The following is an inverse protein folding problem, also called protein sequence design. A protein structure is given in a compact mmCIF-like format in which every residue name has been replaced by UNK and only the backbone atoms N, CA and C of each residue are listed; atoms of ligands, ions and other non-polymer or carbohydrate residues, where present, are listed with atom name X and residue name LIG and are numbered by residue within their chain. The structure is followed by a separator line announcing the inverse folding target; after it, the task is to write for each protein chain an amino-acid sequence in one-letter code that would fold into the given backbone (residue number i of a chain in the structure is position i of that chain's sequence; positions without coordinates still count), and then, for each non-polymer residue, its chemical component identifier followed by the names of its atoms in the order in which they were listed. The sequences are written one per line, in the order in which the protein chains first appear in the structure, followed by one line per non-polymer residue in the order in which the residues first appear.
data_IF_065530902044
#
_entry.id   IF_065530902044
#
_cell.length_a   1.000
_cell.length_b   1.000
_cell.length_c   1.000
_cell.angle_alpha   90.00
_cell.angle_beta   90.00
_cell.angle_gamma   90.00
#
_symmetry.space_group_name_H-M   'P 1'
#
loop_
_entity.id
_entity.type
_entity.pdbx_description
1 polymer ?
#
# COMPACT_ATOMS: atom_id res chain seq x y z
N UNK A 1 -16.97 14.93 -6.36
CA UNK A 1 -15.71 14.64 -7.79
C UNK A 1 -14.14 14.04 -7.70
N UNK A 2 -13.62 14.58 -6.28
CA UNK A 2 -12.43 14.50 -5.91
C UNK A 2 -11.91 12.82 -5.94
N UNK A 3 -12.91 11.84 -5.33
CA UNK A 3 -12.39 10.67 -4.93
C UNK A 3 -12.31 9.81 -6.45
N UNK A 4 -13.03 9.72 -7.29
CA UNK A 4 -13.22 9.30 -8.58
C UNK A 4 -11.57 9.75 -9.36
N UNK A 5 -11.19 10.75 -9.57
CA UNK A 5 -9.68 11.40 -9.84
C UNK A 5 -8.68 10.78 -9.50
N UNK A 6 -8.53 10.66 -7.65
CA UNK A 6 -7.70 10.39 -6.99
C UNK A 6 -7.39 9.01 -7.35
N UNK A 7 -8.34 8.25 -7.28
CA UNK A 7 -8.47 6.19 -7.71
C UNK A 7 -7.92 6.26 -9.37
N UNK A 8 -8.30 7.04 -9.83
CA UNK A 8 -7.62 6.79 -11.34
C UNK A 8 -5.98 7.33 -11.23
N UNK A 9 -5.35 7.70 -10.79
CA UNK A 9 -4.17 8.88 -10.55
C UNK A 9 -3.38 7.75 -10.19
N UNK A 10 -3.54 6.79 -9.16
CA UNK A 10 -2.88 5.76 -7.97
C UNK A 10 -2.12 4.99 -9.55
N UNK A 11 -2.79 4.09 -10.09
CA UNK A 11 -1.57 3.38 -11.28
C UNK A 11 -0.10 4.42 -11.76
N UNK A 12 -0.61 5.39 -11.65
CA UNK A 12 0.68 6.47 -12.91
C UNK A 12 1.04 7.34 -11.56
N UNK A 13 0.85 7.25 -10.40
CA UNK A 13 1.90 7.81 -8.98
C UNK A 13 3.10 6.35 -9.10
N UNK A 14 2.13 4.82 -9.05
CA UNK A 14 2.97 3.85 -8.67
C UNK A 14 3.66 3.35 -10.16
N UNK A 15 3.57 4.01 -11.20
CA UNK A 15 4.49 3.92 -12.02
C UNK A 15 5.95 4.66 -12.03
N UNK A 16 5.31 5.97 -11.31
CA UNK A 16 6.42 6.93 -11.17
C UNK A 16 7.26 6.23 -10.27
N UNK A 17 7.08 5.96 -8.88
CA UNK A 17 7.61 5.14 -7.96
C UNK A 17 7.90 3.68 -8.24
N UNK A 18 7.88 3.22 -9.44
CA UNK A 18 8.16 2.01 -9.66
C UNK A 18 9.49 2.29 -10.78
N UNK A 19 9.53 3.55 -11.44
CA UNK A 19 10.29 4.10 -12.37
C UNK A 19 11.79 4.71 -11.44
N UNK A 20 11.08 5.33 -10.01
CA UNK A 20 11.98 5.74 -9.73
C UNK A 20 13.13 4.98 -8.58
N UNK A 21 12.23 4.13 -8.06
CA UNK A 21 13.08 2.72 -7.27
C UNK A 21 14.01 2.12 -8.76
N UNK A 22 13.62 1.81 -9.89
CA UNK A 22 14.36 1.13 -10.51
C UNK A 22 15.70 0.08 -10.54
N UNK A 23 16.55 0.37 -10.53
CA UNK A 23 17.36 -0.61 -10.03
C UNK A 23 17.97 -0.39 -8.50
N UNK A 24 17.61 0.63 -7.63
CA UNK A 24 18.14 0.85 -6.38
C UNK A 24 17.31 -0.07 -5.61
N UNK A 25 18.13 -1.07 -4.33
CA UNK A 25 17.55 -1.31 -3.36
C UNK A 25 16.85 -0.63 -2.56
N UNK A 26 17.15 0.27 -2.23
CA UNK A 26 16.76 0.90 -1.24
C UNK A 26 16.14 2.83 -1.79
N UNK A 27 15.43 3.53 -1.10
CA UNK A 27 15.13 4.64 -1.51
C UNK A 27 16.47 5.61 -1.52
N UNK A 28 17.59 5.40 -1.05
CA UNK A 28 18.83 6.08 -0.56
C UNK A 28 19.95 4.96 -1.18
N UNK A 29 19.38 4.54 -2.17
CA UNK A 29 20.27 3.26 -2.99
C UNK A 29 20.66 2.01 -1.79
N UNK A 30 21.53 1.88 -1.53
CA UNK A 30 21.87 0.43 -0.81
C UNK A 30 21.63 0.23 0.10
N UNK A 31 21.55 1.48 1.29
CA UNK A 31 21.21 1.94 2.48
C UNK A 31 19.94 2.15 3.00
N UNK A 32 19.55 1.57 3.90
CA UNK A 32 17.70 1.60 4.71
C UNK A 32 17.99 2.90 5.35
N UNK A 33 16.93 3.63 5.39
CA UNK A 33 16.75 4.59 6.04
C UNK A 33 15.38 4.87 6.45
N UNK A 34 15.14 5.69 7.16
CA UNK A 34 14.08 6.07 8.07
C UNK A 34 12.64 6.52 6.80
N UNK A 35 13.21 7.02 5.72
CA UNK A 35 12.29 7.01 4.61
C UNK A 35 11.65 5.92 3.83
N UNK A 36 12.45 4.98 3.88
CA UNK A 36 12.19 3.62 3.33
C UNK A 36 10.97 2.73 4.44
N UNK A 37 10.77 2.78 5.43
CA UNK A 37 9.67 2.80 6.33
C UNK A 37 8.20 3.36 6.20
N UNK A 38 8.64 4.94 5.81
CA UNK A 38 7.40 5.59 5.65
C UNK A 38 7.15 4.87 4.39
N UNK A 39 7.35 4.97 3.27
CA UNK A 39 7.33 4.51 2.33
C UNK A 39 6.89 2.77 2.16
N UNK A 40 6.97 1.78 2.79
CA UNK A 40 6.86 1.21 2.70
C UNK A 40 5.15 0.92 3.88
N UNK A 41 4.99 1.61 4.36
CA UNK A 41 3.78 2.17 4.92
C UNK A 41 2.84 2.23 4.15
N UNK A 42 2.97 3.42 3.29
CA UNK A 42 2.11 3.97 1.77
C UNK A 42 1.94 3.03 1.40
N UNK A 43 3.38 2.08 0.76
CA UNK A 43 2.74 1.01 -0.51
C UNK A 43 1.64 -0.33 0.51
N UNK A 44 1.90 -0.43 1.56
CA UNK A 44 0.80 -1.13 2.64
C UNK A 44 -0.38 -0.82 2.45
N UNK A 45 -0.46 0.80 3.04
CA UNK A 45 -2.12 1.67 2.00
C UNK A 45 -2.19 1.40 0.75
N UNK A 46 -1.87 1.45 0.13
CA UNK A 46 -2.44 1.43 -1.42
C UNK A 46 -2.54 0.05 -1.71
N UNK A 47 -2.11 -1.18 -0.96
CA UNK A 47 -2.13 -2.86 -1.20
C UNK A 47 -3.85 -2.78 -0.66
N UNK A 48 -4.00 -2.17 0.83
CA UNK A 48 -5.50 -2.10 1.54
C UNK A 48 -6.45 -1.46 0.66
N UNK A 49 -6.38 -0.44 -0.05
CA UNK A 49 -6.81 0.30 -0.65
C UNK A 49 -7.31 -0.26 -2.31
N UNK A 50 -6.83 -0.99 -2.85
CA UNK A 50 -6.50 -1.19 -4.15
C UNK A 50 -6.39 -2.91 -4.69
N UNK A 51 -5.89 -3.29 -3.34
CA UNK A 51 -5.52 -4.82 -3.43
C UNK A 51 -4.71 -5.29 -4.00
N UNK A 52 -4.42 -5.68 -5.55
CA UNK A 52 -2.87 -6.31 -5.66
C UNK A 52 -1.71 -5.72 -6.76
N UNK A 53 -2.26 -4.22 -7.00
CA UNK A 53 -1.80 -3.77 -7.80
C UNK A 53 -0.29 -3.62 -7.75
N UNK A 54 0.51 -3.65 -7.05
CA UNK A 54 1.83 -4.31 -6.85
C UNK A 54 2.12 -5.27 -7.72
N UNK A 55 1.68 -5.87 -8.01
CA UNK A 55 2.08 -7.29 -8.65
C UNK A 55 2.21 -7.07 -10.33
N UNK A 56 1.92 -6.04 -10.76
CA UNK A 56 2.13 -4.94 -11.69
C UNK A 56 3.34 -4.51 -12.18
N UNK A 57 4.23 -4.09 -10.41
CA UNK A 57 5.53 -3.20 -10.73
C UNK A 57 6.72 -4.38 -9.98
N UNK A 58 7.34 -4.70 -11.04
CA UNK A 58 8.26 -5.57 -10.16
C UNK A 58 9.20 -5.14 -9.16
N UNK A 59 9.93 -4.08 -9.70
CA UNK A 59 10.75 -3.53 -9.09
C UNK A 59 10.08 -2.89 -7.64
N UNK A 60 9.03 -2.24 -7.52
CA UNK A 60 7.97 -2.12 -6.43
C UNK A 60 7.68 -3.25 -5.56
N UNK A 61 7.78 -3.83 -5.77
CA UNK A 61 7.32 -5.64 -5.10
C UNK A 61 8.37 -6.02 -4.28
N UNK A 62 9.55 -6.05 -5.23
CA UNK A 62 10.99 -6.41 -4.77
C UNK A 62 11.74 -5.76 -3.53
N UNK A 63 11.53 -4.61 -3.93
CA UNK A 63 11.97 -3.20 -2.86
C UNK A 63 10.65 -3.62 -1.34
N UNK A 64 9.46 -3.93 -1.69
CA UNK A 64 8.48 -4.01 -0.72
C UNK A 64 8.99 -4.90 0.24
N UNK A 65 9.17 -6.58 -0.52
CA UNK A 65 10.26 -7.91 -0.14
C UNK A 65 11.26 -7.47 0.82
N UNK A 66 12.31 -6.53 0.14
CA UNK A 66 13.43 -6.36 0.77
C UNK A 66 13.09 -5.94 2.25
N UNK A 67 12.36 -4.94 2.66
CA UNK A 67 12.32 -4.29 3.56
C UNK A 67 11.26 -5.23 4.79
N UNK A 68 10.37 -5.73 4.11
CA UNK A 68 9.66 -6.63 4.96
C UNK A 68 10.95 -7.64 5.58
N UNK A 69 11.47 -8.06 4.89
CA UNK A 69 12.40 -9.53 5.22
C UNK A 69 13.15 -8.85 5.94
N UNK A 70 13.64 -7.59 6.49
CA UNK A 70 14.78 -6.92 7.40
C UNK A 70 14.92 -8.07 8.60
N UNK A 71 15.65 -8.28 9.14
CA UNK A 71 15.53 -9.37 10.42
C UNK A 71 14.84 -8.85 11.95
N UNK A 72 15.72 -7.24 11.75
CA UNK A 72 14.92 -6.65 12.93
C UNK A 72 13.80 -5.86 12.83
N UNK A 73 13.13 -5.59 11.91
CA UNK A 73 11.80 -5.25 11.39
C UNK A 73 10.84 -6.32 11.64
N UNK A 74 11.52 -7.29 11.29
CA UNK A 74 10.52 -9.36 11.25
C UNK A 74 10.43 -9.20 12.69
N UNK A 75 11.35 -9.06 13.59
CA UNK A 75 11.49 -9.36 14.93
C UNK A 75 10.73 -7.92 15.80
N UNK A 76 10.34 -6.88 15.32
CA UNK A 76 10.03 -5.84 15.68
C UNK A 76 8.21 -6.58 15.13
N UNK A 77 7.96 -6.74 13.73
CA UNK A 77 6.71 -7.17 13.10
C UNK A 77 5.91 -8.45 14.37
N UNK A 78 6.69 -9.17 15.06
CA UNK A 78 6.60 -10.53 15.58
C UNK A 78 6.40 -10.23 17.37
N UNK A 79 6.92 -8.76 17.52
CA UNK A 79 7.01 -8.61 18.48
C UNK A 79 4.88 -8.43 19.54
N UNK A 80 4.94 -8.51 20.75
CA UNK A 80 3.59 -7.59 21.02
C UNK A 80 3.09 -6.47 21.06
N UNK A 81 4.43 -5.74 20.71
CA UNK A 81 4.35 -4.06 20.47
C UNK A 81 4.22 -4.03 19.20
N UNK A 82 3.51 -4.26 18.63
CA UNK A 82 3.66 -4.15 17.09
C UNK A 82 1.93 -4.57 16.92
N UNK A 83 1.39 -3.08 16.95
CA UNK A 83 -0.09 -3.48 16.19
C UNK A 83 -0.48 -2.75 15.30
N UNK A 84 -0.45 -3.70 14.08
CA UNK A 84 -1.24 -2.99 12.55
C UNK A 84 -2.47 -2.37 12.76
N UNK A 85 -1.97 -0.99 12.05
CA UNK A 85 -2.78 -0.14 12.31
C UNK A 85 -4.48 -0.29 12.08
N UNK A 86 -4.67 -1.07 11.29
CA UNK A 86 -6.01 -1.94 10.98
C UNK A 86 -6.89 -2.37 12.48
N UNK A 87 -5.74 -2.96 13.21
CA UNK A 87 -6.38 -3.87 14.67
C UNK A 87 -6.40 -2.84 15.92
N UNK A 88 -6.00 -1.78 15.36
CA UNK A 88 -6.63 -0.45 16.26
C UNK A 88 -8.00 -0.17 16.38
N UNK A 89 -8.98 -0.39 17.10
CA UNK A 89 -10.12 0.07 17.74
C UNK A 89 -10.59 1.23 16.95
N UNK A 90 -9.84 1.93 16.64
CA UNK A 90 -10.08 3.75 17.25
C UNK A 90 -9.93 4.00 15.89
N UNK A 91 -9.16 3.12 15.01
CA UNK A 91 -8.84 3.20 13.66
C UNK A 91 -9.46 2.62 13.39
N UNK A 92 -9.62 1.25 13.14
CA UNK A 92 -10.28 0.28 12.51
C UNK A 92 -12.06 0.55 12.23
N UNK A 93 -12.65 0.93 12.94
CA UNK A 93 -14.27 1.51 12.86
C UNK A 93 -14.30 2.32 11.78
N UNK A 94 -13.22 3.56 12.13
CA UNK A 94 -13.64 4.59 10.65
C UNK A 94 -13.21 3.94 9.50
N UNK A 95 -12.15 3.16 9.63
CA UNK A 95 -11.68 2.97 7.91
C UNK A 95 -12.52 1.52 7.54
N UNK A 96 -12.71 1.10 8.30
CA UNK A 96 -13.56 -0.37 8.00
C UNK A 96 -14.89 0.28 7.53
N UNK A 97 -15.22 1.03 8.03
CA UNK A 97 -16.64 1.90 7.33
C UNK A 97 -16.57 2.26 6.11
N UNK A 98 -15.02 3.33 6.16
CA UNK A 98 -14.98 3.70 4.78
C UNK A 98 -14.73 2.63 3.66
N UNK A 99 -13.47 1.48 3.97
CA UNK A 99 -13.99 0.70 2.79
C UNK A 99 -14.40 -0.14 2.09
N UNK A 100 -15.19 -0.51 3.12
CA UNK A 100 -16.95 -1.16 2.65
C UNK A 100 -17.58 -0.61 1.96
N UNK A 101 -17.69 0.74 2.40
CA UNK A 101 -18.37 1.78 1.69
C UNK A 101 -17.77 1.43 -0.03
N UNK A 102 -16.62 1.71 0.11
CA UNK A 102 -15.43 1.41 -1.09
C UNK A 102 -15.57 0.39 -1.81
N UNK A 103 -16.08 -0.91 -1.46
CA UNK A 103 -15.93 -2.04 -2.44
C UNK A 103 -17.53 -1.98 -3.18
N UNK A 104 -18.86 -1.60 -2.25
CA UNK A 104 -19.96 -1.56 -2.75
C UNK A 104 -20.21 -0.77 -3.95
N UNK A 105 -19.52 0.44 -3.76
CA UNK A 105 -19.43 1.12 -4.90
C UNK A 105 -19.05 0.37 -6.22
N UNK A 106 -17.86 0.06 -6.31
CA UNK A 106 -17.65 -0.72 -7.08
C UNK A 106 -18.04 -1.76 -7.43
N UNK A 107 -19.19 -2.76 -6.99
CA UNK A 107 -19.32 -3.57 -7.33
C UNK A 107 -20.92 -3.37 -7.87
N UNK A 108 -21.67 -1.91 -7.74
CA UNK A 108 -22.86 -1.37 -7.63
C UNK A 108 -22.31 -0.58 -9.20
N UNK A 109 -21.37 -0.11 -9.54
CA UNK A 109 -20.69 0.30 -10.37
C UNK A 109 -20.14 -0.45 -12.07
N UNK A 110 -19.70 -2.00 -11.52
CA UNK A 110 -19.46 -3.01 -12.14
C UNK A 110 -20.71 -3.74 -12.95
N UNK A 111 -22.03 -3.10 -12.21
CA UNK A 111 -23.02 -4.04 -12.56
C UNK A 111 -24.38 -2.96 -13.05
N UNK A 112 -23.73 -1.68 -12.75
CA UNK A 112 -24.47 -0.97 -13.59
C UNK A 112 -23.56 -0.37 -15.40
N UNK A 113 -22.10 -1.01 -15.54
CA UNK A 113 -22.12 -0.99 -16.82
C UNK A 113 -22.46 -1.73 -17.67
N UNK A 114 -22.53 -3.05 -16.85
CA UNK A 114 -23.32 -4.12 -17.73
C UNK A 114 -24.73 -4.12 -18.30
N UNK A 115 -25.77 -3.11 -18.24
CA UNK A 115 -26.41 -2.78 -18.57
C UNK A 115 -26.53 -2.04 -19.88
#
# INVERSE_FOLDING_TARGET
MQRKSFYKNIPTQLKLWDKYLGGNKFLNGDDVTYVDFIANETIDFYRLLYGNILEDFSNSSGYQNRIKNLPELQDYLNSSFYKRWLSVPSYGKIWWWEVKNQAMLESLYIHNLCK
#
